data_IF_869086735905
#
_entry.id   IF_869086735905
#
_cell.length_a   1.000
_cell.length_b   1.000
_cell.length_c   1.000
_cell.angle_alpha   90.00
_cell.angle_beta   90.00
_cell.angle_gamma   90.00
#
_symmetry.space_group_name_H-M   'P 1'
#
loop_
_entity.id
_entity.type
_entity.pdbx_description
1 polymer ?
#
# COMPACT_ATOMS: atom_id res chain seq x y z
N UNK A 1 14.90 22.47 18.50
CA UNK A 1 14.20 21.03 17.29
C UNK A 1 13.80 20.31 17.65
N UNK A 2 12.63 19.89 17.73
CA UNK A 2 11.97 19.20 18.82
C UNK A 2 10.87 18.58 17.76
N UNK A 3 10.50 18.48 16.73
CA UNK A 3 9.48 17.80 16.08
C UNK A 3 10.43 16.84 14.84
N UNK A 4 10.43 15.76 14.81
CA UNK A 4 10.68 14.34 14.09
C UNK A 4 11.26 13.55 14.32
N UNK A 5 10.86 12.83 15.67
CA UNK A 5 11.21 11.50 16.23
C UNK A 5 9.91 10.76 16.79
N UNK A 6 8.70 11.05 15.82
CA UNK A 6 7.86 10.26 16.31
C UNK A 6 6.93 9.46 15.00
N UNK A 7 7.58 9.47 14.13
CA UNK A 7 7.08 8.74 12.86
C UNK A 7 7.02 7.29 12.65
N UNK A 8 7.82 6.49 13.77
CA UNK A 8 8.32 5.17 13.86
C UNK A 8 6.91 4.10 14.26
N UNK A 9 6.14 4.95 15.11
CA UNK A 9 5.31 4.01 15.46
C UNK A 9 3.91 4.66 15.12
N UNK A 10 2.89 3.26 15.10
CA UNK A 10 1.83 3.34 14.21
C UNK A 10 1.99 2.77 12.57
N UNK A 11 2.50 1.21 12.22
CA UNK A 11 2.89 0.36 10.85
C UNK A 11 2.21 -0.78 11.41
N UNK A 12 1.98 -1.20 13.02
CA UNK A 12 1.49 -2.87 13.29
C UNK A 12 0.27 -2.50 13.51
N UNK A 13 -0.63 -3.10 13.05
CA UNK A 13 -1.96 -3.63 13.64
C UNK A 13 -2.87 -3.96 12.12
N UNK A 14 -2.75 -4.60 10.94
CA UNK A 14 -4.03 -4.86 10.71
C UNK A 14 -3.65 -6.17 10.27
N UNK A 15 -3.22 -7.73 10.58
CA UNK A 15 -3.49 -8.49 10.63
C UNK A 15 -4.73 -9.56 10.89
N UNK A 16 -5.51 -9.39 10.19
CA UNK A 16 -7.10 -10.43 10.32
C UNK A 16 -6.97 -11.38 9.55
N UNK A 17 -6.53 -12.57 9.79
CA UNK A 17 -6.72 -13.26 9.44
C UNK A 17 -7.83 -14.30 9.19
N UNK A 18 -7.99 -14.38 7.20
CA UNK A 18 -8.87 -14.98 6.95
C UNK A 18 -8.37 -16.35 6.22
N UNK A 19 -8.58 -17.02 6.96
CA UNK A 19 -8.09 -18.54 6.56
C UNK A 19 -9.45 -19.47 5.85
N UNK A 20 -9.57 -19.64 4.57
CA UNK A 20 -10.48 -20.92 4.23
C UNK A 20 -10.79 -21.03 2.91
N UNK A 21 -9.61 -21.43 1.86
CA UNK A 21 -10.44 -22.35 0.72
C UNK A 21 -9.07 -23.08 0.45
N UNK A 22 -9.34 -24.45 0.17
CA UNK A 22 -8.37 -25.57 -0.52
C UNK A 22 -7.28 -25.46 -1.62
N UNK A 23 -6.38 -26.16 -1.32
CA UNK A 23 -5.80 -26.76 -2.30
C UNK A 23 -5.74 -26.48 -3.86
N UNK A 24 -5.84 -25.78 -4.70
CA UNK A 24 -5.62 -25.86 -6.30
C UNK A 24 -4.64 -25.70 -6.69
N UNK A 25 -3.37 -26.66 -7.31
CA UNK A 25 -2.35 -26.91 -7.86
C UNK A 25 -1.98 -25.33 -8.07
N UNK A 26 -0.34 -24.76 -7.71
CA UNK A 26 0.30 -24.15 -8.37
C UNK A 26 1.20 -24.15 -8.59
N UNK A 27 1.49 -23.40 -9.83
CA UNK A 27 1.72 -23.34 -11.18
C UNK A 27 2.74 -22.28 -10.48
N UNK A 28 4.18 -22.50 -10.54
CA UNK A 28 5.56 -21.91 -10.56
C UNK A 28 5.21 -20.56 -11.23
N UNK A 29 4.52 -19.71 -10.76
CA UNK A 29 4.73 -18.19 -10.90
C UNK A 29 5.88 -18.11 -11.04
N UNK A 30 6.83 -17.25 -11.84
CA UNK A 30 7.70 -16.48 -11.60
C UNK A 30 7.98 -15.82 -10.63
N UNK A 31 8.55 -16.30 -9.15
CA UNK A 31 8.41 -15.11 -8.33
C UNK A 31 9.89 -14.72 -7.75
N UNK A 32 10.49 -14.75 -9.34
CA UNK A 32 11.90 -13.99 -8.86
C UNK A 32 11.91 -12.72 -8.90
N UNK A 33 11.84 -11.88 -7.51
CA UNK A 33 12.02 -10.39 -7.32
C UNK A 33 10.77 -10.01 -6.43
N UNK A 34 10.04 -10.93 -5.56
CA UNK A 34 9.27 -10.25 -4.63
C UNK A 34 10.56 -10.32 -3.57
N UNK A 35 10.87 -8.84 -3.67
CA UNK A 35 12.00 -8.52 -2.79
C UNK A 35 11.34 -8.40 -1.21
N UNK A 36 11.94 -9.52 -0.63
CA UNK A 36 11.24 -9.46 0.96
C UNK A 36 11.54 -8.35 1.61
N UNK A 37 10.23 -7.76 2.14
CA UNK A 37 9.78 -6.21 2.44
C UNK A 37 10.41 -6.38 3.90
N UNK A 38 10.13 -7.34 4.86
CA UNK A 38 10.85 -7.47 6.33
C UNK A 38 12.31 -7.30 5.94
N UNK A 39 13.09 -8.14 5.29
CA UNK A 39 14.46 -7.89 4.71
C UNK A 39 14.91 -7.22 4.82
N UNK A 40 14.57 -6.05 4.06
CA UNK A 40 13.87 -4.68 3.63
C UNK A 40 14.49 -3.71 4.47
N UNK A 41 13.39 -3.82 5.27
CA UNK A 41 13.05 -3.16 6.35
C UNK A 41 14.26 -3.52 7.39
N UNK A 42 14.60 -4.61 8.14
CA UNK A 42 15.49 -4.64 9.05
C UNK A 42 16.93 -4.25 8.41
N UNK A 43 17.11 -4.15 7.11
CA UNK A 43 18.39 -3.69 6.78
C UNK A 43 18.16 -1.96 6.80
N UNK A 44 17.19 -0.79 6.12
CA UNK A 44 17.07 0.24 6.93
C UNK A 44 17.19 0.29 8.07
N UNK A 45 16.84 -0.39 9.20
CA UNK A 45 16.61 -0.18 10.53
C UNK A 45 18.41 -0.36 11.02
N UNK A 46 18.78 -1.27 10.51
CA UNK A 46 20.16 -1.88 10.81
C UNK A 46 21.25 -0.67 10.43
N UNK A 47 20.99 -0.07 9.24
CA UNK A 47 21.73 1.21 8.68
C UNK A 47 22.04 2.46 9.31
N UNK A 48 20.46 2.65 9.87
CA UNK A 48 20.05 3.55 9.92
C UNK A 48 21.11 3.52 11.67
N UNK A 49 21.00 2.48 12.59
CA UNK A 49 21.39 2.47 14.02
C UNK A 49 22.89 2.20 13.57
N UNK A 50 23.26 1.88 12.63
CA UNK A 50 24.68 1.98 12.35
C UNK A 50 25.47 3.37 12.04
N UNK A 51 24.59 4.12 11.65
CA UNK A 51 24.56 5.35 10.95
C UNK A 51 24.71 6.27 12.75
N UNK A 52 23.53 6.30 13.32
CA UNK A 52 23.10 6.99 14.92
C UNK A 52 24.40 6.77 15.35
N UNK A 53 24.83 5.69 15.57
CA UNK A 53 26.36 4.81 16.48
C UNK A 53 27.55 5.92 16.26
N UNK A 54 27.92 5.89 14.60
CA UNK A 54 28.86 6.37 14.19
C UNK A 54 28.69 8.34 14.56
N UNK A 55 27.45 8.55 14.19
CA UNK A 55 27.29 10.00 14.83
C UNK A 55 27.90 10.89 15.56
N UNK A 56 27.36 9.64 16.73
CA UNK A 56 27.45 10.24 18.01
C UNK A 56 28.93 10.31 18.60
N UNK A 57 29.42 8.90 17.93
CA UNK A 57 31.17 8.68 18.73
C UNK A 57 31.72 9.59 17.53
N UNK A 58 31.16 10.27 16.38
CA UNK A 58 32.33 11.34 16.36
C UNK A 58 31.94 12.45 16.38
N UNK A 59 31.03 13.07 17.03
CA UNK A 59 30.49 14.21 18.09
C UNK A 59 31.99 14.31 19.13
N UNK A 60 32.03 12.66 19.59
CA UNK A 60 32.47 12.85 20.81
C UNK A 60 34.60 13.37 20.40
N UNK A 61 34.81 12.18 19.61
CA UNK A 61 36.18 12.76 18.43
C UNK A 61 36.25 13.93 18.34
N UNK A 62 35.43 14.41 17.40
CA UNK A 62 35.62 15.62 16.50
C UNK A 62 35.81 16.77 18.07
N UNK A 63 35.01 16.72 19.60
CA UNK A 63 34.95 17.11 20.64
C UNK A 63 36.71 17.93 21.18
N UNK A 64 37.51 16.33 20.45
CA UNK A 64 38.45 16.45 21.17
C UNK A 64 40.05 16.43 20.30
N UNK A 65 39.52 17.01 18.82
CA UNK A 65 40.40 16.81 17.78
C UNK A 65 40.77 18.06 17.03
N UNK A 66 42.26 18.36 17.17
CA UNK A 66 41.90 19.91 15.93
C UNK A 66 41.48 20.38 14.95
N UNK A 67 41.29 21.45 14.33
CA UNK A 67 40.42 21.53 12.99
C UNK A 67 41.31 20.55 12.06
N UNK A 68 43.06 20.43 12.05
CA UNK A 68 43.79 20.01 10.78
C UNK A 68 43.90 18.71 10.99
N UNK A 69 43.41 17.64 11.98
CA UNK A 69 43.87 16.45 12.20
C UNK A 69 43.01 15.77 10.92
N UNK A 70 44.18 15.19 10.30
CA UNK A 70 43.53 13.96 9.12
C UNK A 70 42.25 13.24 9.67
N UNK A 71 42.23 12.75 11.14
CA UNK A 71 41.34 12.19 11.68
C UNK A 71 40.17 12.31 11.51
N UNK A 72 39.90 14.26 11.98
CA UNK A 72 38.63 14.64 11.75
C UNK A 72 37.98 14.48 10.67
N UNK A 73 38.63 14.47 9.52
CA UNK A 73 38.40 14.74 8.22
C UNK A 73 37.83 12.93 7.84
N UNK A 74 38.61 11.63 7.92
CA UNK A 74 38.03 10.71 7.94
C UNK A 74 37.11 10.26 9.10
N UNK A 75 36.80 10.86 9.90
CA UNK A 75 35.61 10.48 10.57
C UNK A 75 34.41 11.21 10.00
N UNK A 76 34.34 12.24 9.63
CA UNK A 76 33.23 12.70 8.58
C UNK A 76 33.10 12.31 7.31
N UNK A 77 33.95 12.01 6.94
CA UNK A 77 33.70 11.14 5.58
C UNK A 77 33.02 9.52 5.97
N UNK A 78 33.30 8.99 7.26
CA UNK A 78 33.13 7.93 7.82
C UNK A 78 31.76 7.98 8.10
N UNK A 79 31.01 9.14 8.74
CA UNK A 79 29.77 9.35 8.94
C UNK A 79 28.86 9.70 8.01
N UNK A 80 29.49 10.49 6.77
CA UNK A 80 28.79 10.82 5.40
C UNK A 80 28.76 9.48 4.72
N UNK A 81 29.91 8.85 4.67
CA UNK A 81 28.98 7.20 3.97
C UNK A 81 27.89 6.52 4.49
N UNK A 82 27.67 6.60 5.99
CA UNK A 82 26.98 5.73 6.32
C UNK A 82 25.67 6.62 6.25
N UNK A 83 25.69 7.66 6.40
CA UNK A 83 24.44 8.67 6.28
C UNK A 83 23.77 7.83 5.08
N UNK A 84 24.61 8.09 3.46
CA UNK A 84 24.18 7.59 2.56
C UNK A 84 23.87 6.28 2.75
N UNK A 85 24.57 5.45 2.85
CA UNK A 85 23.93 4.01 3.08
C UNK A 85 22.66 3.92 3.59
N UNK A 86 22.42 4.78 4.62
CA UNK A 86 20.74 4.64 5.36
C UNK A 86 19.64 4.95 4.64
N UNK A 87 20.32 6.31 3.80
CA UNK A 87 19.26 6.68 2.76
C UNK A 87 19.38 5.85 1.82
N UNK A 88 20.06 5.20 1.49
CA UNK A 88 20.06 4.41 0.30
C UNK A 88 18.90 2.67 0.26
N UNK A 89 19.65 2.73 1.83
CA UNK A 89 17.92 1.23 2.19
C UNK A 89 17.13 1.73 2.34
N UNK A 90 16.58 3.11 2.77
CA UNK A 90 15.15 3.45 3.53
C UNK A 90 14.25 3.70 1.74
N UNK A 91 15.62 4.69 0.84
CA UNK A 91 14.59 4.35 -0.47
C UNK A 91 14.39 3.36 -1.21
N UNK A 92 15.63 2.05 -0.87
CA UNK A 92 14.87 0.87 -1.16
C UNK A 92 13.89 0.37 -0.60
N UNK A 93 14.20 0.37 0.22
CA UNK A 93 12.19 0.03 1.21
C UNK A 93 11.16 0.83 0.60
N UNK A 94 10.98 2.15 0.85
CA UNK A 94 9.90 3.30 0.40
C UNK A 94 9.44 2.61 -1.06
N UNK A 95 10.32 1.99 -1.82
CA UNK A 95 10.14 1.51 -2.87
C UNK A 95 9.29 0.27 -2.90
N UNK A 96 9.84 -0.54 -2.47
CA UNK A 96 9.26 -1.71 -2.56
C UNK A 96 7.71 -2.03 -1.74
N UNK A 97 7.70 -1.21 -0.87
CA UNK A 97 6.72 -0.83 0.22
C UNK A 97 5.20 -0.02 -0.95
N UNK A 98 5.53 0.89 -1.52
CA UNK A 98 4.77 1.89 -2.69
C UNK A 98 4.61 0.80 -3.91
N UNK A 99 5.78 0.20 -4.41
CA UNK A 99 5.11 -1.05 -5.68
C UNK A 99 4.68 -2.57 -5.08
N UNK A 100 4.17 -2.45 -4.05
CA UNK A 100 3.68 -3.55 -3.21
C UNK A 100 2.29 -2.62 -3.21
N UNK A 101 2.08 -1.93 -2.21
CA UNK A 101 0.87 -0.98 -2.17
C UNK A 101 0.22 -0.31 -3.33
N UNK A 102 0.70 -0.20 -4.74
CA UNK A 102 -0.20 -0.40 -5.83
C UNK A 102 -0.21 -1.71 -6.45
N UNK A 103 0.55 -2.56 -6.26
CA UNK A 103 -0.39 -3.29 -6.45
C UNK A 103 -1.75 -4.10 -5.92
N UNK A 104 -1.15 -4.33 -4.43
CA UNK A 104 -2.91 -4.43 -3.80
C UNK A 104 -4.26 -2.98 -3.93
N UNK A 105 -3.72 -2.07 -4.90
CA UNK A 105 -4.64 -0.79 -4.84
C UNK A 105 -5.50 -1.55 -6.13
N UNK A 106 -4.33 -2.01 -7.26
CA UNK A 106 -4.95 -2.60 -8.12
C UNK A 106 -5.57 -3.80 -8.45
N UNK A 107 -5.32 -4.43 -7.23
CA UNK A 107 -6.05 -5.88 -7.75
C UNK A 107 -7.62 -5.68 -6.66
N UNK A 108 -7.68 -4.55 -5.33
CA UNK A 108 -9.11 -4.05 -4.99
C UNK A 108 -9.55 -3.33 -5.94
N UNK A 109 -9.64 -2.81 -6.77
CA UNK A 109 -9.83 -1.88 -8.23
C UNK A 109 -10.77 -2.64 -9.14
N UNK A 110 -9.88 -3.76 -9.64
CA UNK A 110 -10.14 -4.92 -10.38
C UNK A 110 -11.15 -5.48 -9.51
N UNK A 111 -11.49 -6.09 -8.17
CA UNK A 111 -12.51 -6.57 -7.34
C UNK A 111 -13.72 -5.38 -7.25
N UNK A 112 -13.67 -4.55 -7.34
CA UNK A 112 -14.69 -3.65 -7.11
C UNK A 112 -15.10 -3.41 -8.59
N UNK A 113 -14.61 -4.00 -9.70
CA UNK A 113 -14.89 -3.32 -11.40
C UNK A 113 -15.65 -4.44 -11.78
N UNK A 114 -15.55 -6.36 -11.03
CA UNK A 114 -16.03 -7.09 -11.62
C UNK A 114 -17.12 -7.29 -10.28
N UNK A 115 -17.19 -6.74 -9.02
CA UNK A 115 -18.59 -6.66 -8.42
C UNK A 115 -19.82 -5.53 -8.71
N UNK A 116 -19.09 -4.52 -9.63
CA UNK A 116 -20.23 -3.57 -10.04
C UNK A 116 -20.82 -4.34 -11.32
N UNK A 117 -19.99 -5.16 -11.81
CA UNK A 117 -20.47 -5.60 -13.12
C UNK A 117 -21.42 -6.87 -12.91
N UNK A 118 -21.16 -7.88 -11.81
CA UNK A 118 -22.24 -8.59 -11.24
C UNK A 118 -23.40 -7.65 -10.99
N UNK A 119 -23.48 -6.73 -10.40
CA UNK A 119 -24.51 -6.02 -9.42
C UNK A 119 -25.29 -5.44 -10.87
N UNK A 120 -24.85 -5.11 -11.71
CA UNK A 120 -25.55 -4.53 -12.78
C UNK A 120 -26.48 -5.80 -13.79
N UNK A 121 -25.52 -7.09 -13.58
CA UNK A 121 -25.78 -8.53 -14.18
C UNK A 121 -27.36 -8.50 -13.21
N UNK A 122 -27.17 -8.86 -12.18
CA UNK A 122 -28.17 -9.43 -11.50
C UNK A 122 -29.55 -8.21 -11.41
N UNK A 123 -28.85 -6.86 -11.52
CA UNK A 123 -30.27 -5.75 -11.76
C UNK A 123 -31.07 -5.65 -13.21
N UNK A 124 -30.23 -6.44 -14.44
CA UNK A 124 -30.96 -6.87 -15.41
C UNK A 124 -31.76 -8.32 -15.41
N UNK A 125 -30.91 -9.19 -14.92
CA UNK A 125 -31.75 -10.55 -14.60
C UNK A 125 -32.92 -10.22 -13.29
N UNK A 126 -32.97 -9.41 -12.50
CA UNK A 126 -34.23 -9.28 -11.55
C UNK A 126 -35.33 -8.68 -12.24
N UNK A 127 -34.91 -7.47 -13.12
CA UNK A 127 -35.57 -7.07 -13.96
C UNK A 127 -36.82 -8.32 -14.99
N UNK A 128 -35.74 -8.79 -15.93
CA UNK A 128 -36.39 -9.57 -16.27
C UNK A 128 -37.55 -10.77 -15.94
N UNK A 129 -36.57 -11.45 -15.18
CA UNK A 129 -37.46 -12.28 -13.84
C UNK A 129 -39.17 -11.62 -13.75
N UNK A 130 -38.55 -10.35 -12.88
CA UNK A 130 -39.75 -9.84 -12.63
C UNK A 130 -40.72 -9.30 -13.41
N UNK A 131 -40.61 -9.74 -15.14
CA UNK A 131 -41.72 -9.57 -16.16
C UNK A 131 -42.13 -10.60 -16.57
N UNK A 132 -41.13 -11.77 -16.46
CA UNK A 132 -41.59 -13.57 -16.56
C UNK A 132 -42.74 -13.80 -15.25
N UNK A 133 -42.44 -13.12 -14.08
CA UNK A 133 -43.51 -13.46 -13.10
C UNK A 133 -44.49 -13.07 -13.65
N UNK A 134 -44.81 -11.47 -13.92
CA UNK A 134 -45.89 -10.75 -14.33
C UNK A 134 -46.95 -11.60 -15.60
N UNK A 135 -45.96 -11.86 -16.49
CA UNK A 135 -46.81 -12.28 -17.42
C UNK A 135 -47.33 -14.49 -17.28
N UNK A 136 -46.27 -14.96 -16.17
CA UNK A 136 -46.70 -16.32 -16.08
C UNK A 136 -47.86 -16.29 -15.29
N UNK A 137 -48.17 -15.08 -14.14
CA UNK A 137 -49.45 -14.70 -13.12
C UNK A 137 -50.43 -14.40 -14.25
N UNK A 138 -50.61 -13.68 -14.97
CA UNK A 138 -51.20 -13.43 -16.06
C UNK A 138 -52.11 -14.78 -16.69
N UNK A 139 -51.32 -15.19 -17.36
CA UNK A 139 -51.42 -16.84 -17.68
C UNK A 139 -52.33 -17.47 -17.12
N UNK A 140 -51.56 -18.02 -15.80
CA UNK A 140 -52.50 -18.39 -14.44
C UNK A 140 -54.04 -18.36 -14.51
N UNK A 141 -54.07 -16.94 -13.98
CA UNK A 141 -54.94 -16.54 -13.70
C UNK A 141 -56.55 -16.54 -15.00
N UNK A 142 -55.60 -16.43 -16.51
CA UNK A 142 -56.58 -16.39 -17.58
C UNK A 142 -56.75 -18.53 -17.26
N UNK A 143 -56.17 -18.86 -17.30
CA UNK A 143 -55.80 -20.67 -17.07
C UNK A 143 -56.93 -20.86 -15.94
N UNK A 144 -56.81 -20.68 -14.79
CA UNK A 144 -57.84 -20.49 -14.08
C UNK A 144 -59.42 -20.59 -14.03
N UNK A 145 -59.78 -19.03 -14.82
CA UNK A 145 -60.88 -18.52 -15.40
C UNK A 145 -61.68 -20.08 -16.11
N UNK A 146 -60.13 -20.31 -17.23
CA UNK A 146 -60.76 -21.25 -18.42
C UNK A 146 -61.15 -22.92 -17.44
N UNK A 147 -60.86 -22.97 -16.41
CA UNK A 147 -60.50 -24.24 -15.56
C UNK A 147 -62.26 -24.60 -15.47
N UNK A 148 -62.92 -23.61 -15.08
CA UNK A 148 -64.10 -23.10 -14.34
C UNK A 148 -64.86 -23.58 -15.68
N UNK A 149 -65.20 -23.55 -16.52
CA UNK A 149 -65.54 -24.19 -17.98
C UNK A 149 -64.71 -25.47 -18.14
N UNK A 150 -64.02 -25.75 -17.99
CA UNK A 150 -63.83 -26.84 -18.83
C UNK A 150 -62.34 -27.80 -17.73
N UNK A 151 -62.98 -29.00 -17.11
CA UNK A 151 -61.96 -29.76 -16.56
C UNK A 151 -60.69 -30.64 -16.64
N UNK A 152 -60.79 -30.32 -18.14
CA UNK A 152 -59.34 -30.99 -18.83
C UNK A 152 -58.21 -30.35 -18.59
N UNK A 153 -58.28 -28.86 -18.08
CA UNK A 153 -57.28 -28.48 -18.36
C UNK A 153 -56.92 -28.04 -16.47
N UNK A 154 -56.43 -28.76 -15.91
CA UNK A 154 -56.51 -29.45 -14.33
C UNK A 154 -55.00 -29.38 -14.11
N UNK A 155 -54.72 -30.33 -14.87
CA UNK A 155 -53.79 -30.69 -14.80
C UNK A 155 -52.17 -29.56 -15.89
N UNK A 156 -52.73 -29.49 -16.87
CA UNK A 156 -51.83 -27.66 -16.72
C UNK A 156 -51.79 -26.65 -16.07
N UNK A 157 -53.04 -26.78 -15.23
CA UNK A 157 -53.52 -25.50 -14.26
C UNK A 157 -52.39 -25.98 -12.54
N UNK A 158 -52.12 -27.38 -12.45
CA UNK A 158 -50.76 -27.42 -11.60
C UNK A 158 -49.74 -27.20 -11.86
N UNK A 159 -49.46 -27.74 -13.66
CA UNK A 159 -47.79 -27.23 -14.00
C UNK A 159 -47.45 -25.85 -13.83
N UNK A 160 -48.42 -25.22 -14.21
CA UNK A 160 -47.93 -24.09 -14.31
C UNK A 160 -47.85 -22.88 -13.04
N UNK A 161 -48.45 -23.32 -11.76
CA UNK A 161 -49.09 -22.99 -10.64
C UNK A 161 -47.31 -22.86 -10.30
N UNK A 162 -46.90 -24.49 -10.50
CA UNK A 162 -45.59 -24.75 -10.02
C UNK A 162 -44.52 -24.24 -10.85
N UNK A 163 -44.39 -23.88 -12.29
CA UNK A 163 -43.67 -22.92 -12.64
C UNK A 163 -43.99 -21.26 -12.26
N UNK A 164 -44.79 -20.95 -11.98
CA UNK A 164 -44.75 -19.86 -11.00
C UNK A 164 -44.16 -19.69 -9.14
N UNK A 165 -44.61 -20.78 -8.80
CA UNK A 165 -43.94 -20.94 -7.92
C UNK A 165 -42.25 -20.77 -8.00
N UNK A 166 -41.44 -21.86 -8.60
CA UNK A 166 -40.18 -21.59 -8.83
C UNK A 166 -39.67 -19.82 -9.61
N UNK A 167 -40.39 -19.31 -10.73
CA UNK A 167 -39.76 -17.97 -10.91
C UNK A 167 -40.18 -16.83 -9.33
N UNK A 168 -41.33 -16.85 -8.60
CA UNK A 168 -41.26 -16.42 -7.28
C UNK A 168 -40.00 -16.70 -6.47
N UNK A 169 -39.65 -17.85 -6.37
CA UNK A 169 -38.09 -18.07 -5.54
C UNK A 169 -37.15 -17.57 -6.50
N UNK A 170 -36.93 -17.46 -7.65
CA UNK A 170 -35.81 -17.01 -8.47
C UNK A 170 -35.90 -15.83 -8.16
N UNK A 171 -36.98 -14.83 -8.44
CA UNK A 171 -37.16 -13.46 -8.02
C UNK A 171 -36.65 -13.31 -6.45
N UNK A 172 -37.29 -14.12 -5.47
CA UNK A 172 -36.74 -13.78 -4.41
C UNK A 172 -35.47 -13.69 -4.05
N UNK A 173 -34.92 -14.93 -4.85
CA UNK A 173 -33.05 -14.80 -4.48
C UNK A 173 -32.33 -13.64 -4.83
N UNK A 174 -32.77 -13.64 -6.52
CA UNK A 174 -32.41 -12.65 -7.19
C UNK A 174 -32.29 -10.98 -6.27
N UNK A 175 -33.57 -10.81 -5.53
CA UNK A 175 -33.63 -9.64 -4.43
C UNK A 175 -32.50 -9.35 -3.85
N UNK A 176 -32.47 -11.01 -2.73
CA UNK A 176 -31.46 -11.03 -1.81
C UNK A 176 -29.98 -10.50 -2.34
N UNK A 177 -29.26 -11.30 -3.79
CA UNK A 177 -28.64 -10.54 -4.18
C UNK A 177 -28.35 -9.95 -4.07
N UNK A 178 -28.89 -8.94 -4.96
CA UNK A 178 -29.50 -7.14 -5.09
C UNK A 178 -28.68 -6.85 -3.94
N UNK A 179 -29.99 -6.90 -3.32
CA UNK A 179 -29.49 -6.55 -1.62
C UNK A 179 -28.03 -6.64 -1.16
N UNK A 180 -27.27 -7.72 -1.55
CA UNK A 180 -25.64 -7.84 -0.91
C UNK A 180 -24.78 -7.27 -1.93
N UNK A 181 -25.46 -6.94 -3.01
CA UNK A 181 -24.04 -5.98 -3.80
C UNK A 181 -24.65 -4.89 -3.63
N UNK A 182 -25.85 -4.10 -3.45
CA UNK A 182 -26.22 -2.85 -2.54
C UNK A 182 -25.28 -2.74 -1.87
N UNK A 183 -24.98 -3.41 -0.38
CA UNK A 183 -24.08 -3.18 0.76
C UNK A 183 -22.34 -3.55 -0.05
N UNK A 184 -22.17 -4.47 -0.59
CA UNK A 184 -20.98 -4.75 -0.92
C UNK A 184 -20.07 -3.69 -1.76
N UNK A 185 -21.09 -3.22 -2.90
CA UNK A 185 -20.31 -2.20 -3.69
C UNK A 185 -19.66 -0.75 -3.30
N UNK A 186 -20.36 -0.49 -2.36
CA UNK A 186 -19.88 0.90 -1.39
C UNK A 186 -18.97 0.56 -0.60
N UNK A 187 -19.05 -0.75 0.38
CA UNK A 187 -17.56 -0.83 1.29
C UNK A 187 -16.67 -1.61 -0.07
N UNK A 188 -16.37 -1.94 -0.82
CA UNK A 188 -15.86 -2.19 -2.15
C UNK A 188 -14.66 -0.58 -2.37
N UNK A 189 -15.96 0.35 -2.99
CA UNK A 189 -15.46 2.12 -3.44
C UNK A 189 -15.06 2.51 -1.96
N UNK A 190 -15.07 2.64 -0.75
CA UNK A 190 -14.47 2.88 0.52
C UNK A 190 -12.73 2.22 0.66
N UNK A 191 -12.90 1.06 0.14
CA UNK A 191 -11.67 0.34 0.22
C UNK A 191 -10.57 0.56 -0.34
N UNK A 192 -11.08 0.88 -1.57
CA UNK A 192 -10.16 1.82 -2.63
C UNK A 192 -9.91 2.84 -2.79
N UNK A 193 -10.84 3.99 -1.78
CA UNK A 193 -10.30 4.96 -1.40
C UNK A 193 -9.15 5.06 -0.57
N UNK A 194 -9.02 4.13 0.81
CA UNK A 194 -8.38 4.25 1.77
C UNK A 194 -6.84 3.93 1.04
N UNK A 195 -7.27 2.65 0.17
CA UNK A 195 -5.61 2.13 -0.59
C UNK A 195 -5.26 3.33 -1.55
N UNK A 196 -6.10 4.04 -1.95
CA UNK A 196 -5.20 5.00 -2.54
C UNK A 196 -4.61 6.47 -1.80
N UNK A 197 -5.20 6.72 -0.45
CA UNK A 197 -5.17 7.63 0.21
C UNK A 197 -3.85 6.85 1.25
N UNK A 198 -3.45 5.40 1.12
CA UNK A 198 -2.24 5.07 1.59
C UNK A 198 -1.04 5.21 0.30
N UNK A 199 -1.23 4.98 -0.98
CA UNK A 199 -0.34 5.51 -1.75
C UNK A 199 -0.29 6.45 -1.52
N UNK A 200 -0.87 7.89 -2.00
CA UNK A 200 -0.68 9.22 -1.47
C UNK A 200 0.27 9.62 -0.48
N UNK A 201 0.39 9.04 0.69
CA UNK A 201 1.08 8.85 2.04
C UNK A 201 2.61 8.70 1.48
N UNK A 202 2.33 7.08 0.71
CA UNK A 202 3.61 6.53 0.97
C UNK A 202 4.88 7.59 -0.16
N UNK A 203 3.70 8.26 -1.24
CA UNK A 203 4.31 8.91 -2.19
C UNK A 203 5.22 10.17 -1.34
N UNK A 204 4.01 10.88 -0.52
CA UNK A 204 4.77 11.83 0.04
C UNK A 204 5.94 11.67 1.30
N UNK A 205 5.60 10.43 1.75
CA UNK A 205 6.92 9.97 2.20
C UNK A 205 7.87 9.46 1.72
N UNK A 206 8.38 9.05 0.63
CA UNK A 206 9.32 9.12 0.03
C UNK A 206 10.02 10.25 -0.27
N UNK A 207 8.91 11.55 -1.26
CA UNK A 207 9.33 12.49 -1.37
C UNK A 207 10.19 13.28 -0.19
N UNK A 208 9.80 13.20 1.00
CA UNK A 208 10.02 13.65 2.19
C UNK A 208 11.69 13.19 2.53
N UNK A 209 11.53 11.47 2.52
CA UNK A 209 13.11 10.70 2.23
C UNK A 209 14.56 11.64 1.33
N UNK A 210 13.86 12.15 0.04
CA UNK A 210 14.93 12.28 -0.59
C UNK A 210 15.34 13.83 -0.98
N UNK A 211 14.15 14.88 0.40
CA UNK A 211 14.36 16.10 0.76
C UNK A 211 15.40 15.62 2.00
N UNK A 212 15.44 14.72 2.43
CA UNK A 212 16.22 14.45 3.64
C UNK A 212 17.79 14.11 3.53
N UNK A 213 17.90 13.02 2.73
CA UNK A 213 18.57 13.00 1.72
C UNK A 213 19.49 14.22 1.45
N UNK A 214 19.29 14.87 0.34
CA UNK A 214 19.64 16.29 -0.05
C UNK A 214 20.13 17.04 0.74
N UNK A 215 19.83 17.44 2.20
CA UNK A 215 20.06 17.78 3.35
C UNK A 215 21.30 17.06 4.29
N UNK A 216 21.38 15.94 4.12
CA UNK A 216 22.41 15.21 5.00
C UNK A 216 23.64 15.51 4.19
N UNK A 217 23.32 15.16 2.88
CA UNK A 217 24.79 15.72 1.70
C UNK A 217 25.05 16.77 1.59
N UNK A 218 24.19 17.66 1.82
CA UNK A 218 24.76 18.94 2.08
C UNK A 218 25.52 19.44 3.35
N UNK A 219 24.98 18.48 4.58
CA UNK A 219 25.20 18.89 5.59
C UNK A 219 26.48 18.41 5.96
N UNK A 220 27.08 17.24 5.62
CA UNK A 220 28.13 16.21 5.59
C UNK A 220 29.51 17.14 4.46
N UNK A 221 28.67 17.49 3.08
CA UNK A 221 29.76 18.45 2.12
C UNK A 221 30.15 19.61 3.39
N UNK A 222 29.40 20.58 3.86
CA UNK A 222 29.73 21.36 4.32
C UNK A 222 30.97 21.41 5.76
N UNK A 223 30.48 20.52 6.41
CA UNK A 223 31.38 20.06 7.29
C UNK A 223 32.76 20.25 6.90
N UNK A 224 33.10 19.03 5.63
CA UNK A 224 34.06 18.74 4.54
C UNK A 224 34.70 19.97 4.61
N UNK A 225 34.22 20.90 3.62
CA UNK A 225 34.54 22.08 3.41
C UNK A 225 34.69 22.74 4.59
N UNK A 226 34.51 22.88 5.76
CA UNK A 226 34.76 23.67 6.81
C UNK A 226 36.22 22.97 7.01
N UNK A 227 36.22 21.36 7.34
CA UNK A 227 37.20 20.99 7.78
C UNK A 227 38.68 21.62 7.00
N UNK A 228 38.46 21.15 5.87
CA UNK A 228 39.53 21.75 4.37
C UNK A 228 39.95 23.26 4.86
N UNK A 229 38.83 24.07 4.89
CA UNK A 229 39.24 25.63 5.01
C UNK A 229 40.62 26.16 6.48
N UNK A 230 39.85 25.35 7.96
CA UNK A 230 40.73 25.44 8.97
C UNK A 230 41.66 24.41 8.96
N UNK A 231 42.16 23.64 8.03
CA UNK A 231 43.03 23.32 7.90
C UNK A 231 44.22 24.17 7.34
N UNK A 232 43.45 24.66 6.12
CA UNK A 232 44.40 25.88 5.08
C UNK A 232 44.76 26.92 5.86
N UNK A 233 43.99 27.59 6.99
CA UNK A 233 44.32 28.88 7.81
C UNK A 233 45.43 28.23 8.50
N UNK A 234 45.12 27.45 9.02
CA UNK A 234 46.50 26.92 10.07
C UNK A 234 47.67 26.38 9.41
N UNK A 235 47.97 26.16 8.33
CA UNK A 235 49.16 25.60 8.04
C UNK A 235 49.72 27.24 7.20
N UNK A 236 48.73 28.28 7.12
CA UNK A 236 49.38 29.74 6.50
C UNK A 236 50.05 30.03 8.04
N UNK A 237 49.31 29.85 8.90
CA UNK A 237 49.33 30.55 10.11
C UNK A 237 50.79 29.66 11.16
N UNK A 238 51.49 28.65 10.93
CA UNK A 238 52.21 28.21 11.24
C UNK A 238 53.52 27.89 10.22
N UNK A 239 53.17 28.48 8.85
CA UNK A 239 54.69 29.04 7.98
C UNK A 239 55.53 30.57 8.70
N UNK A 240 54.22 31.38 8.44
CA UNK A 240 54.65 32.61 9.30
C UNK A 240 55.25 33.05 10.18
N UNK A 241 54.59 31.71 10.81
CA UNK A 241 55.76 31.97 12.68
C UNK A 241 56.77 31.45 12.43
N UNK A 242 57.38 30.65 11.74
CA UNK A 242 58.99 30.01 11.19
C UNK A 242 59.70 31.01 10.57
N UNK A 243 58.69 32.03 9.76
CA UNK A 243 59.76 33.53 9.11
C UNK A 243 59.90 34.24 9.80
N UNK A 244 59.58 34.28 10.77
CA UNK A 244 59.55 36.05 11.73
C UNK A 244 60.80 35.75 12.90
N UNK A 245 61.53 34.93 12.95
CA UNK A 245 62.64 35.03 13.84
C UNK A 245 63.99 35.20 12.74
N UNK A 246 64.39 36.56 12.74
CA UNK A 246 65.34 36.71 11.84
C UNK A 246 65.56 38.46 12.62
#
# INVERSE_FOLDING_TARGET
MKRASSVFIYAALFSAAFTCAPAAAQEPSPQNGALDLAALQQTAQKRHAEWESLAKDMSDRVSRILPCDPRALAAVNEVSRASEARLAALSDYLRAVSAKAFAETADVRNLLNSEERHAVEASLERADAGQEQTAVDTQSDALAQSVKQRASLEAPQKLLAQIATMIHQRVTALDQHAGSADATVPLLRDLVAKFEARDAALREEFAASEAERARWNGYYAARRTRAQIECTITQIGASQSKGGKQ
#
